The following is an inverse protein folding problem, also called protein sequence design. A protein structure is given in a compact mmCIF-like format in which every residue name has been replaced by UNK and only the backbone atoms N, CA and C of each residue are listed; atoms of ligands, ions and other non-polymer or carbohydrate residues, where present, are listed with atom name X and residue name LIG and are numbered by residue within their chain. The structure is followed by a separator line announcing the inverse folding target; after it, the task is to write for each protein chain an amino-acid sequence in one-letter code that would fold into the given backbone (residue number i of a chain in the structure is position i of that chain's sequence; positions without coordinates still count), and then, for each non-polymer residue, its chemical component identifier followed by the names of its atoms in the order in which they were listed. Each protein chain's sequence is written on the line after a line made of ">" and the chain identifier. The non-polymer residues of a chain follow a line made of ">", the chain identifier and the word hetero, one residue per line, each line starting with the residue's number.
data_IF_856725469076
#
_entry.id   IF_856725469076
#
_cell.length_a   1.000
_cell.length_b   1.000
_cell.length_c   1.000
_cell.angle_alpha   90.00
_cell.angle_beta   90.00
_cell.angle_gamma   90.00
#
_symmetry.space_group_name_H-M   'P 1'
#
loop_
_entity.id
_entity.type
_entity.pdbx_description
1 polymer ?
#
# COMPACT_ATOMS: atom_id res chain seq x y z
N UNK A 1 57.73 -1.64 52.66
CA UNK A 1 56.63 -0.85 51.43
C UNK A 1 56.11 -1.33 51.11
N UNK A 2 54.74 -2.35 51.00
CA UNK A 2 54.17 -3.21 50.30
C UNK A 2 53.12 -1.76 49.48
N UNK A 3 53.32 -2.39 48.53
CA UNK A 3 52.89 -2.15 46.74
C UNK A 3 51.28 -2.75 46.69
N UNK A 4 50.42 -2.02 47.38
CA UNK A 4 48.68 -2.36 46.69
C UNK A 4 48.99 -2.16 44.89
N UNK A 5 48.48 -3.23 44.38
CA UNK A 5 48.17 -3.51 43.55
C UNK A 5 46.54 -3.46 43.42
N UNK A 6 45.65 -2.64 42.86
CA UNK A 6 44.69 -2.74 42.75
C UNK A 6 44.03 -3.23 41.19
N UNK A 7 43.25 -4.03 41.16
CA UNK A 7 42.85 -4.26 40.06
C UNK A 7 41.54 -3.84 39.03
N UNK A 8 42.09 -2.74 38.16
CA UNK A 8 41.17 -2.30 37.33
C UNK A 8 40.12 -3.37 36.71
N UNK A 9 38.93 -3.34 37.19
CA UNK A 9 37.85 -3.92 37.00
C UNK A 9 37.34 -3.66 35.58
N UNK A 10 37.42 -3.83 34.49
CA UNK A 10 37.53 -3.68 32.90
C UNK A 10 35.64 -4.31 32.72
N UNK A 11 35.01 -3.14 33.10
CA UNK A 11 33.33 -2.76 32.91
C UNK A 11 33.12 -3.13 31.72
N UNK A 12 32.93 -4.63 30.93
CA UNK A 12 32.38 -4.23 29.73
C UNK A 12 31.15 -4.19 29.94
N UNK A 13 30.92 -3.04 29.02
CA UNK A 13 28.98 -2.73 28.86
C UNK A 13 28.75 -3.22 27.95
N UNK A 14 28.27 -4.90 28.23
CA UNK A 14 27.65 -5.52 26.79
C UNK A 14 25.91 -4.26 26.72
N UNK A 15 26.72 -3.70 25.33
CA UNK A 15 25.17 -3.12 24.72
C UNK A 15 24.36 -4.14 24.58
N UNK A 16 23.29 -5.00 25.22
CA UNK A 16 22.62 -6.11 24.67
C UNK A 16 21.93 -5.18 23.74
N UNK A 17 21.70 -5.20 22.26
CA UNK A 17 21.06 -4.82 21.24
C UNK A 17 20.14 -5.98 21.22
N UNK A 18 18.80 -5.76 21.72
CA UNK A 18 17.67 -6.25 21.42
C UNK A 18 17.59 -6.82 20.37
N UNK A 19 18.20 -8.13 20.17
CA UNK A 19 17.71 -8.76 19.30
C UNK A 19 15.61 -8.85 18.55
N UNK A 20 15.69 -8.74 17.40
CA UNK A 20 13.88 -8.80 16.81
C UNK A 20 13.52 -10.26 17.24
N UNK A 21 12.65 -10.25 18.02
CA UNK A 21 11.57 -12.07 18.06
C UNK A 21 10.55 -11.84 17.04
N UNK A 22 10.39 -12.83 16.42
CA UNK A 22 8.99 -12.90 15.84
C UNK A 22 8.15 -12.98 16.40
N UNK A 23 7.44 -12.03 15.92
CA UNK A 23 5.63 -12.01 16.74
C UNK A 23 4.66 -11.94 15.71
N UNK A 24 3.76 -12.54 15.90
CA UNK A 24 2.32 -12.26 15.11
C UNK A 24 1.73 -11.23 14.55
N UNK A 25 2.04 -10.21 15.07
CA UNK A 25 1.34 -9.04 14.57
C UNK A 25 2.56 -8.88 13.81
N UNK A 26 3.68 -8.59 13.02
CA UNK A 26 4.08 -8.55 12.35
C UNK A 26 4.14 -9.53 11.10
N UNK A 27 3.82 -10.87 11.27
CA UNK A 27 3.44 -11.57 10.40
C UNK A 27 2.32 -11.47 9.79
N UNK A 28 1.12 -10.96 10.44
CA UNK A 28 -0.19 -10.79 9.68
C UNK A 28 0.32 -9.06 9.19
N UNK A 29 1.01 -8.11 9.31
CA UNK A 29 1.56 -6.94 8.75
C UNK A 29 1.89 -7.30 7.08
N UNK A 30 2.82 -8.21 7.43
CA UNK A 30 3.41 -8.80 5.59
C UNK A 30 2.34 -9.56 4.78
N UNK A 31 1.38 -10.63 5.52
CA UNK A 31 0.75 -11.09 5.02
C UNK A 31 -0.42 -10.28 4.69
N UNK A 32 -0.56 -8.90 4.74
CA UNK A 32 -1.83 -8.28 4.49
C UNK A 32 -1.40 -7.48 3.48
N UNK A 33 0.00 -6.72 3.56
CA UNK A 33 0.55 -5.98 2.62
C UNK A 33 1.68 -6.07 1.95
N UNK A 34 1.82 -8.05 1.67
CA UNK A 34 3.24 -8.24 0.41
C UNK A 34 2.62 -8.18 -0.64
N UNK A 35 1.47 -7.50 -0.81
CA UNK A 35 1.11 -7.76 -2.69
C UNK A 35 1.25 -6.66 -2.75
N UNK A 36 0.89 -5.51 -2.21
CA UNK A 36 1.17 -4.09 -2.69
C UNK A 36 2.74 -4.05 -2.57
N UNK A 37 3.71 -4.16 -2.05
CA UNK A 37 5.05 -4.30 -2.25
C UNK A 37 5.56 -4.60 -2.94
N UNK A 38 5.39 -5.90 -3.46
CA UNK A 38 5.60 -6.53 -4.69
C UNK A 38 5.26 -5.60 -5.44
N UNK A 39 4.25 -5.11 -5.95
CA UNK A 39 3.58 -4.32 -6.86
C UNK A 39 4.63 -3.01 -6.83
N UNK A 40 4.85 -2.36 -5.72
CA UNK A 40 5.62 -1.27 -5.73
C UNK A 40 7.48 -1.88 -6.43
N UNK A 41 7.66 -3.20 -5.80
CA UNK A 41 9.30 -3.25 -6.40
C UNK A 41 8.95 -3.68 -8.38
N UNK A 42 8.27 -3.97 -8.38
CA UNK A 42 8.09 -4.35 -10.06
C UNK A 42 7.57 -3.00 -10.77
N UNK A 43 7.03 -1.87 -9.82
CA UNK A 43 6.67 -0.38 -10.93
C UNK A 43 8.03 0.45 -10.76
N UNK A 44 9.04 0.26 -9.33
CA UNK A 44 9.92 1.20 -8.85
C UNK A 44 10.85 0.72 -8.42
N UNK A 45 11.50 -0.58 -8.76
CA UNK A 45 12.30 -1.54 -8.91
C UNK A 45 13.03 -1.43 -6.77
N UNK A 46 12.32 -1.08 -6.15
CA UNK A 46 12.83 -0.80 -4.60
C UNK A 46 11.76 -2.40 -4.23
N UNK A 47 12.88 -3.29 -3.71
CA UNK A 47 12.67 -4.74 -3.16
C UNK A 47 11.59 -4.94 -2.49
N UNK A 48 10.82 -5.67 -2.62
CA UNK A 48 9.44 -5.87 -1.73
C UNK A 48 9.82 -5.96 -0.60
N UNK A 49 11.00 -6.84 0.29
CA UNK A 49 11.69 -6.95 1.32
C UNK A 49 11.82 -5.57 2.24
N UNK A 50 12.29 -4.65 1.46
CA UNK A 50 12.56 -3.91 2.04
C UNK A 50 11.48 -2.94 2.27
N UNK A 51 10.89 -2.65 1.30
CA UNK A 51 9.35 -1.45 1.61
C UNK A 51 8.77 -2.59 3.06
N UNK A 52 8.44 -3.63 2.71
CA UNK A 52 8.00 -4.67 3.97
C UNK A 52 8.50 -4.37 5.29
N UNK A 53 9.75 -3.88 5.49
CA UNK A 53 10.46 -4.10 6.83
C UNK A 53 10.34 -2.80 6.80
N UNK A 54 10.51 -1.78 6.32
CA UNK A 54 10.31 -0.16 6.61
C UNK A 54 8.80 -0.17 7.21
N UNK A 55 7.99 -0.65 6.10
CA UNK A 55 6.49 -0.50 6.70
C UNK A 55 6.20 -0.85 7.71
N UNK A 56 6.22 -2.21 8.67
CA UNK A 56 6.08 -2.75 9.77
C UNK A 56 6.89 -2.12 10.81
N UNK A 57 7.96 -1.83 10.43
CA UNK A 57 8.91 -0.38 11.44
C UNK A 57 8.59 0.57 11.98
N UNK A 58 8.27 1.53 10.84
CA UNK A 58 7.68 2.77 10.84
C UNK A 58 6.39 2.96 11.88
N UNK A 59 5.54 1.97 11.30
CA UNK A 59 4.28 1.72 11.51
C UNK A 59 3.53 0.82 12.85
N UNK A 60 5.21 0.44 13.34
CA UNK A 60 4.37 -0.56 14.73
C UNK A 60 3.44 -1.52 13.84
N UNK A 61 3.58 -2.63 13.19
CA UNK A 61 2.96 -3.07 12.09
C UNK A 61 1.60 -2.86 11.80
N UNK A 62 1.21 -1.59 11.72
CA UNK A 62 -0.10 -0.74 11.27
C UNK A 62 -0.39 -0.23 12.21
N UNK A 63 -0.23 -0.56 13.83
CA UNK A 63 -0.94 0.31 14.87
C UNK A 63 -0.19 1.90 15.16
N UNK A 64 0.83 2.19 14.63
CA UNK A 64 1.00 3.68 15.18
C UNK A 64 0.11 4.82 14.33
N UNK A 65 0.03 6.01 15.38
CA UNK A 65 -1.18 6.79 15.14
C UNK A 65 -1.59 7.28 13.95
N UNK A 66 0.05 7.33 13.51
CA UNK A 66 0.01 7.91 11.93
C UNK A 66 -0.83 6.91 11.04
N UNK A 67 -0.35 5.59 11.26
CA UNK A 67 -1.06 4.64 10.53
C UNK A 67 -2.35 4.21 10.54
N UNK A 68 -3.23 4.56 11.61
CA UNK A 68 -4.55 4.39 12.06
C UNK A 68 -5.24 5.73 11.64
N UNK A 69 -4.81 6.72 11.90
CA UNK A 69 -5.50 7.91 11.41
C UNK A 69 -5.43 8.65 9.92
N UNK A 70 -4.33 8.39 9.69
CA UNK A 70 -3.73 8.75 8.34
C UNK A 70 -3.40 7.72 7.19
N UNK A 71 -3.47 6.38 7.95
CA UNK A 71 -3.08 5.52 6.45
C UNK A 71 -1.30 5.93 6.58
N UNK A 72 -0.54 6.42 7.33
CA UNK A 72 0.56 6.83 7.00
C UNK A 72 1.45 5.81 7.41
N UNK A 73 2.32 4.93 6.51
CA UNK A 73 2.95 3.54 6.95
C UNK A 73 4.42 3.96 6.98
N UNK A 74 4.65 4.48 6.90
CA UNK A 74 5.71 5.05 6.48
C UNK A 74 6.39 6.72 7.46
N UNK A 75 5.94 7.32 7.92
CA UNK A 75 5.92 8.06 8.26
C UNK A 75 6.81 9.50 7.70
N UNK A 76 5.91 9.61 6.46
CA UNK A 76 5.94 10.89 5.53
C UNK A 76 5.62 11.85 6.11
N UNK A 77 6.59 13.46 6.20
CA UNK A 77 6.23 14.44 6.53
C UNK A 77 5.77 15.31 5.20
N UNK A 78 4.98 16.40 5.51
CA UNK A 78 4.17 16.97 4.72
C UNK A 78 4.98 18.18 3.57
N UNK A 79 5.82 17.84 3.97
CA UNK A 79 6.96 19.16 3.05
C UNK A 79 6.93 18.42 1.50
N UNK A 80 6.18 20.26 0.55
CA UNK A 80 5.69 19.75 -0.36
C UNK A 80 4.60 18.90 -1.10
N UNK A 81 4.08 18.65 0.30
CA UNK A 81 2.44 17.82 0.01
C UNK A 81 1.06 18.84 -0.10
N UNK A 82 -0.07 18.69 -1.16
CA UNK A 82 -0.93 19.58 -1.01
C UNK A 82 -1.82 18.26 -1.01
N UNK A 83 -2.04 17.16 -0.29
CA UNK A 83 -3.10 16.45 0.30
C UNK A 83 -3.01 16.48 1.66
N UNK A 84 -3.89 15.34 1.70
CA UNK A 84 -4.73 15.60 3.51
C UNK A 84 -3.37 15.38 4.49
N UNK A 85 -3.40 15.81 5.51
CA UNK A 85 -2.16 16.05 6.49
C UNK A 85 -3.13 15.17 8.19
N UNK A 86 -2.00 15.10 8.57
CA UNK A 86 -2.17 14.85 10.00
C UNK A 86 -1.07 15.38 11.11
N UNK A 87 -1.37 15.55 11.89
CA UNK A 87 -0.56 15.92 12.88
C UNK A 87 0.03 14.81 14.02
N UNK A 88 1.21 14.82 14.81
CA UNK A 88 1.43 13.89 15.30
C UNK A 88 2.98 14.46 16.05
N UNK A 89 3.12 14.24 17.07
CA UNK A 89 4.43 14.80 18.19
C UNK A 89 5.66 13.66 18.06
N UNK A 90 6.77 14.00 17.26
CA UNK A 90 7.75 13.24 16.29
C UNK A 90 9.20 13.95 17.07
N UNK A 91 9.82 14.63 16.39
CA UNK A 91 11.24 15.13 16.52
C UNK A 91 10.53 16.51 17.18
N UNK A 92 9.63 17.49 16.80
CA UNK A 92 8.85 18.46 17.15
C UNK A 92 7.56 17.96 17.73
N UNK A 93 6.88 18.90 18.23
CA UNK A 93 6.01 18.73 18.56
C UNK A 93 4.69 19.30 17.71
N UNK A 94 3.75 18.93 17.49
CA UNK A 94 2.66 18.76 16.35
C UNK A 94 3.06 19.05 14.73
N UNK A 95 4.12 17.81 14.37
CA UNK A 95 4.69 17.94 13.26
C UNK A 95 2.76 17.85 12.32
N UNK A 96 3.62 17.99 11.17
CA UNK A 96 2.83 17.70 10.05
C UNK A 96 3.33 16.31 8.96
N UNK A 97 2.48 15.42 9.45
CA UNK A 97 2.52 14.31 8.25
C UNK A 97 1.81 14.35 7.05
N UNK A 98 1.82 13.93 6.28
CA UNK A 98 1.24 13.39 5.11
C UNK A 98 -0.08 12.08 5.28
N UNK A 99 -1.27 12.20 4.82
CA UNK A 99 -2.02 11.57 4.95
C UNK A 99 -3.27 10.98 3.72
N UNK A 100 -3.10 9.54 4.15
CA UNK A 100 -3.80 8.84 2.60
C UNK A 100 -5.49 8.40 2.72
N UNK A 101 -5.67 8.13 1.61
CA UNK A 101 -7.52 7.55 1.86
C UNK A 101 -7.16 6.09 1.89
N UNK A 102 -5.89 5.20 1.81
CA UNK A 102 -5.23 4.03 2.06
C UNK A 102 -3.96 4.04 2.39
N UNK A 103 -3.85 2.34 2.55
CA UNK A 103 -2.44 1.98 2.91
C UNK A 103 -2.11 1.74 1.64
N UNK A 104 -2.20 1.56 0.21
CA UNK A 104 -1.88 1.74 -0.93
C UNK A 104 -1.00 2.38 -1.36
N UNK A 105 -2.11 4.36 -0.88
CA UNK A 105 -1.81 5.55 -1.39
C UNK A 105 -0.25 5.44 -0.35
N UNK A 106 -0.24 5.72 0.62
CA UNK A 106 1.25 5.67 1.48
C UNK A 106 2.52 4.55 0.63
N UNK A 107 2.02 3.33 0.51
CA UNK A 107 3.13 2.39 -0.73
C UNK A 107 3.43 3.47 -1.44
N UNK A 108 2.97 3.53 -2.37
CA UNK A 108 3.06 4.52 -3.73
C UNK A 108 3.46 5.69 -3.36
N UNK A 109 3.47 6.65 -2.39
CA UNK A 109 4.31 7.51 -2.20
C UNK A 109 5.09 7.88 -1.98
N UNK A 110 6.13 6.37 -0.94
CA UNK A 110 6.50 6.17 -0.33
C UNK A 110 7.79 5.90 -1.49
N UNK A 111 7.17 4.95 -2.64
CA UNK A 111 8.28 4.78 -3.71
C UNK A 111 8.17 5.75 -4.53
N UNK A 112 7.69 6.69 -4.81
CA UNK A 112 8.11 7.78 -5.83
C UNK A 112 8.57 8.85 -4.84
N UNK A 113 8.60 8.90 -3.55
CA UNK A 113 9.53 10.04 -2.36
C UNK A 113 11.15 8.86 -2.51
N UNK A 114 11.02 7.81 -2.72
CA UNK A 114 12.98 7.42 -2.82
C UNK A 114 13.00 7.70 -4.08
N UNK A 115 12.47 7.16 -4.81
CA UNK A 115 12.76 7.59 -6.88
C UNK A 115 13.08 8.64 -6.90
N UNK A 116 11.89 9.95 -6.62
CA UNK A 116 11.84 11.65 -6.94
C UNK A 116 13.42 12.20 -5.70
N UNK A 117 13.89 11.58 -4.78
CA UNK A 117 14.66 12.21 -3.87
C UNK A 117 16.34 11.69 -4.76
N UNK A 118 16.93 12.82 -5.02
CA UNK A 118 18.30 12.63 -5.30
C UNK A 118 19.20 11.66 -4.48
N UNK A 119 19.25 11.75 -3.16
CA UNK A 119 19.57 11.35 -2.14
C UNK A 119 20.01 9.52 -2.14
N UNK A 120 18.83 9.37 -2.79
CA UNK A 120 18.52 7.48 -3.12
C UNK A 120 18.99 7.16 -4.48
N UNK A 121 19.41 7.91 -4.55
CA UNK A 121 19.46 7.95 -6.93
C UNK A 121 20.67 6.57 -7.02
N UNK A 122 21.66 6.66 -6.04
CA UNK A 122 22.65 5.33 -6.14
C UNK A 122 21.72 3.77 -5.44
N UNK A 123 20.68 3.68 -4.86
CA UNK A 123 20.26 2.50 -4.06
C UNK A 123 19.67 2.36 -5.97
N UNK A 124 18.80 2.52 -7.08
CA UNK A 124 18.63 1.69 -8.22
C UNK A 124 19.83 1.49 -8.83
N UNK A 125 20.92 1.62 -8.64
CA UNK A 125 22.04 0.62 -9.64
C UNK A 125 22.23 -0.53 -8.67
N UNK A 126 21.58 -0.65 -7.16
CA UNK A 126 21.49 -1.93 -6.63
C UNK A 126 20.53 -3.06 -7.27
N UNK A 127 21.25 -4.10 -7.56
CA UNK A 127 19.98 -5.31 -7.54
C UNK A 127 19.06 -5.35 -6.83
N UNK A 128 17.46 -5.75 -7.05
CA UNK A 128 16.40 -5.69 -5.97
C UNK A 128 16.49 -6.70 -5.46
N UNK A 129 17.47 -7.71 -6.09
CA UNK A 129 17.04 -8.95 -4.68
C UNK A 129 18.36 -8.86 -4.01
N UNK A 130 19.07 -7.62 -3.69
CA UNK A 130 20.27 -7.05 -2.44
C UNK A 130 19.64 -6.39 -1.74
N UNK A 131 19.22 -6.84 -0.74
CA UNK A 131 18.12 -6.14 0.37
C UNK A 131 19.42 -5.79 1.08
N UNK A 132 20.50 -6.26 1.64
CA UNK A 132 21.39 -5.69 2.22
C UNK A 132 22.45 -4.59 2.08
N UNK A 133 22.79 -4.45 0.46
CA UNK A 133 22.86 -3.12 -0.04
C UNK A 133 21.67 -2.02 0.24
N UNK A 134 20.93 -2.65 -0.23
CA UNK A 134 19.98 -1.88 -0.27
C UNK A 134 19.50 -0.87 1.48
N UNK A 135 19.32 -1.55 2.11
CA UNK A 135 19.25 -1.53 3.48
C UNK A 135 20.25 -0.45 4.51
N UNK A 136 21.61 -0.85 4.08
CA UNK A 136 23.12 -0.26 4.35
C UNK A 136 22.61 1.11 3.51
N UNK A 137 22.59 1.37 2.37
CA UNK A 137 22.21 2.78 1.33
C UNK A 137 21.29 3.17 2.13
N UNK A 138 20.24 3.15 2.55
CA UNK A 138 18.87 4.01 3.01
C UNK A 138 19.35 4.45 4.06
N UNK A 139 20.08 4.02 5.06
CA UNK A 139 20.36 4.37 6.52
C UNK A 139 21.94 5.58 5.94
N UNK A 140 23.12 5.32 4.72
CA UNK A 140 23.79 6.33 4.63
C UNK A 140 23.40 7.52 3.97
N UNK A 141 22.48 7.00 3.38
CA UNK A 141 21.32 8.31 2.66
C UNK A 141 20.53 9.20 3.20
N UNK A 142 20.51 8.67 5.04
CA UNK A 142 20.04 9.58 6.03
C UNK A 142 18.56 9.26 6.07
N UNK A 143 17.81 8.20 5.42
CA UNK A 143 16.44 7.91 5.41
C UNK A 143 16.52 7.52 6.77
N UNK A 144 17.01 7.57 7.85
CA UNK A 144 16.46 7.70 9.22
C UNK A 144 17.71 8.21 10.17
N UNK A 145 18.00 8.60 11.44
CA UNK A 145 18.59 8.64 12.30
C UNK A 145 19.75 7.80 13.04
N UNK A 146 18.88 6.41 13.66
CA UNK A 146 18.90 5.12 14.29
C UNK A 146 20.38 4.49 13.31
N UNK A 147 21.58 4.69 14.01
CA UNK A 147 22.64 4.28 14.02
C UNK A 147 22.51 2.51 13.45
N UNK A 148 21.22 2.08 13.97
CA UNK A 148 20.83 0.34 14.30
C UNK A 148 19.89 0.48 12.76
N UNK A 149 19.88 0.88 12.45
CA UNK A 149 18.40 1.12 11.37
C UNK A 149 18.92 0.13 10.12
N UNK A 150 19.87 0.41 9.59
CA UNK A 150 20.40 -0.79 8.61
C UNK A 150 19.60 -2.49 9.38
N UNK A 151 20.56 -2.56 10.63
CA UNK A 151 20.80 -4.00 10.43
C UNK A 151 19.44 -4.59 11.23
N UNK A 152 18.58 -3.69 11.68
CA UNK A 152 17.00 -3.51 12.19
C UNK A 152 16.64 -4.36 10.83
N UNK A 153 16.54 -3.51 9.74
CA UNK A 153 15.64 -3.98 8.55
C UNK A 153 16.55 -5.29 8.15
N UNK A 154 17.40 -5.44 7.99
CA UNK A 154 18.15 -6.96 7.41
C UNK A 154 17.64 -8.16 8.24
N UNK A 155 17.15 -7.85 9.93
CA UNK A 155 17.18 -8.98 10.64
C UNK A 155 16.01 -9.36 10.51
N UNK A 156 14.83 -8.03 10.41
CA UNK A 156 13.38 -8.48 9.89
C UNK A 156 13.26 -9.19 8.75
N UNK A 157 13.63 -8.80 7.66
CA UNK A 157 13.65 -9.43 6.78
C UNK A 157 14.32 -11.05 6.65
N UNK A 158 15.24 -11.20 7.34
CA UNK A 158 15.65 -12.76 7.00
C UNK A 158 14.67 -13.31 8.42
N UNK A 159 14.57 -13.07 9.71
CA UNK A 159 13.50 -13.20 9.74
C UNK A 159 12.34 -14.12 9.86
N UNK A 160 11.57 -13.16 8.73
CA UNK A 160 10.54 -13.23 7.80
C UNK A 160 10.47 -13.88 6.92
N UNK A 161 11.81 -14.12 6.09
CA UNK A 161 12.36 -14.65 5.02
C UNK A 161 11.08 -13.80 4.00
N UNK A 162 11.93 -12.45 4.27
CA UNK A 162 11.20 -11.22 3.12
C UNK A 162 11.50 -11.64 1.93
N UNK A 163 12.84 -11.51 1.65
CA UNK A 163 13.63 -11.89 0.45
C UNK A 163 13.40 -12.45 -0.64
N UNK A 164 12.35 -13.56 -0.02
CA UNK A 164 11.75 -14.87 -1.03
C UNK A 164 10.72 -13.64 -1.95
N UNK A 165 10.15 -12.69 -1.73
CA UNK A 165 9.28 -11.77 -2.49
C UNK A 165 9.77 -11.18 -3.51
N UNK A 166 11.51 -10.61 -2.98
CA UNK A 166 12.00 -9.98 -4.11
C UNK A 166 12.37 -10.51 -4.93
N UNK A 167 12.38 -12.10 -4.97
CA UNK A 167 12.27 -12.61 -6.22
C UNK A 167 11.01 -13.12 -7.18
N UNK A 168 10.01 -12.68 -6.75
CA UNK A 168 8.37 -12.84 -7.33
C UNK A 168 8.88 -12.28 -8.69
N UNK A 169 8.72 -12.88 -9.77
CA UNK A 169 8.43 -13.06 -11.21
C UNK A 169 7.57 -12.49 -11.99
N UNK A 170 6.35 -12.38 -11.50
CA UNK A 170 5.06 -12.22 -11.61
C UNK A 170 3.89 -11.71 -10.36
N UNK A 171 3.97 -10.48 -10.15
CA UNK A 171 3.12 -10.31 -9.33
C UNK A 171 1.59 -10.48 -10.21
N UNK A 172 1.39 -10.44 -11.68
CA UNK A 172 0.48 -10.98 -11.76
C UNK A 172 0.85 -10.30 -13.27
N UNK A 173 0.72 -11.73 -14.72
CA UNK A 173 0.62 -11.83 -15.93
C UNK A 173 -0.13 -10.60 -16.42
N UNK A 174 -1.18 -9.88 -15.92
CA UNK A 174 -1.96 -8.59 -16.50
C UNK A 174 -1.26 -7.37 -15.40
N UNK A 175 -0.75 -7.15 -15.04
CA UNK A 175 0.25 -5.66 -14.47
C UNK A 175 1.07 -6.22 -15.46
N UNK A 176 1.91 -6.80 -15.84
CA UNK A 176 3.21 -6.71 -16.83
C UNK A 176 2.44 -6.94 -18.69
N UNK A 177 1.36 -6.95 -19.20
CA UNK A 177 0.55 -6.53 -19.84
C UNK A 177 -0.07 -5.70 -20.07
N UNK A 178 -0.08 -4.83 -19.02
CA UNK A 178 -1.39 -3.22 -18.96
C UNK A 178 -0.65 -2.30 -18.82
N UNK A 179 0.33 -2.67 -18.27
CA UNK A 179 1.77 -1.38 -17.38
C UNK A 179 2.54 -1.12 -18.39
N UNK A 180 2.86 -1.66 -19.88
CA UNK A 180 3.73 -0.73 -20.75
C UNK A 180 3.44 0.32 -21.36
N UNK A 181 4.37 1.10 -21.27
CA UNK A 181 4.54 2.23 -21.85
C UNK A 181 3.30 2.78 -23.14
N UNK A 182 2.55 3.39 -22.58
CA UNK A 182 1.54 3.74 -23.28
C UNK A 182 1.40 5.45 -23.06
N UNK A 183 2.39 6.25 -23.17
CA UNK A 183 2.20 7.64 -23.07
C UNK A 183 0.67 8.18 -24.23
N UNK A 184 -0.03 8.41 -23.77
CA UNK A 184 -1.45 9.17 -24.61
C UNK A 184 -1.93 10.36 -24.04
N UNK A 185 -1.58 11.56 -24.84
CA UNK A 185 -1.69 12.69 -24.78
C UNK A 185 -1.42 13.58 -23.33
N UNK A 186 0.27 13.19 -23.16
CA UNK A 186 0.42 14.09 -22.13
C UNK A 186 0.01 14.26 -20.17
N UNK A 187 -0.67 13.40 -20.33
CA UNK A 187 -0.91 13.01 -19.00
C UNK A 187 -1.33 11.64 -18.26
N UNK A 188 0.13 11.52 -17.47
CA UNK A 188 0.46 10.49 -17.03
C UNK A 188 0.01 9.25 -17.00
N UNK A 189 -0.09 7.94 -17.58
CA UNK A 189 -1.11 6.89 -17.15
C UNK A 189 -1.69 6.71 -15.34
N UNK A 190 -2.97 6.11 -16.07
CA UNK A 190 -4.25 6.13 -14.63
C UNK A 190 -3.12 4.97 -13.85
N UNK A 191 -3.05 5.09 -12.12
CA UNK A 191 -2.27 4.27 -11.45
C UNK A 191 -3.20 3.12 -11.13
N UNK A 192 -2.71 1.77 -11.96
CA UNK A 192 -3.78 0.62 -11.60
C UNK A 192 -3.95 0.19 -10.10
N UNK A 193 -4.14 0.21 -9.51
CA UNK A 193 -4.60 -0.26 -7.94
C UNK A 193 -5.26 -1.69 -7.57
N UNK A 194 -5.19 -2.07 -6.81
CA UNK A 194 -5.38 -3.38 -6.40
C UNK A 194 -6.47 -3.78 -5.20
N UNK A 195 -7.66 -4.30 -4.94
CA UNK A 195 -8.14 -4.54 -3.97
C UNK A 195 -8.91 -5.86 -4.58
N UNK A 196 -9.48 -6.33 -3.36
CA UNK A 196 -10.42 -7.99 -2.80
C UNK A 196 -9.76 -8.46 -4.38
N UNK A 197 -8.49 -8.78 -4.79
CA UNK A 197 -8.04 -9.57 -5.33
C UNK A 197 -8.30 -9.06 -7.20
N UNK A 198 -8.41 -8.38 -7.08
CA UNK A 198 -9.16 -7.29 -8.29
C UNK A 198 -7.88 -5.80 -8.62
N UNK A 199 -8.06 -5.47 -10.02
CA UNK A 199 -7.65 -4.17 -10.47
C UNK A 199 -8.02 -3.17 -10.94
N UNK A 200 -8.20 -1.92 -10.42
CA UNK A 200 -9.04 -0.66 -10.90
C UNK A 200 -8.11 0.35 -11.08
N UNK A 201 -8.71 1.38 -11.37
CA UNK A 201 -8.06 3.18 -11.36
C UNK A 201 -9.31 3.77 -11.08
N UNK A 202 -8.92 4.57 -10.81
CA UNK A 202 -9.47 5.49 -10.55
C UNK A 202 -9.80 6.90 -11.93
N UNK A 203 -11.23 6.97 -12.02
CA UNK A 203 -11.83 7.63 -13.42
C UNK A 203 -11.38 9.41 -13.43
N UNK A 204 -10.43 9.86 -14.23
CA UNK A 204 -10.14 11.56 -13.98
C UNK A 204 -11.61 11.89 -14.67
N UNK A 205 -11.64 13.56 -14.91
CA UNK A 205 -12.54 14.34 -15.21
C UNK A 205 -11.95 14.16 -17.27
N UNK A 206 -12.90 13.72 -17.68
CA UNK A 206 -13.33 13.52 -19.38
C UNK A 206 -12.72 11.73 -19.98
N UNK A 207 -12.82 11.16 -18.57
CA UNK A 207 -12.45 9.71 -18.92
C UNK A 207 -13.87 9.16 -19.57
N UNK A 208 -13.83 7.88 -20.25
CA UNK A 208 -14.92 7.26 -21.09
C UNK A 208 -14.03 5.80 -20.73
N UNK A 209 -14.95 4.79 -21.12
CA UNK A 209 -14.18 3.27 -21.28
C UNK A 209 -13.70 3.00 -22.60
N UNK A 210 -14.04 4.01 -24.07
CA UNK A 210 -12.79 3.99 -25.07
C UNK A 210 -11.18 4.86 -24.64
N UNK A 211 -11.35 5.59 -23.76
CA UNK A 211 -10.51 6.46 -23.62
C UNK A 211 -9.46 5.20 -22.81
N UNK A 212 -9.81 4.85 -21.41
CA UNK A 212 -9.48 3.68 -20.57
C UNK A 212 -9.04 2.41 -21.71
N UNK A 213 -10.03 1.95 -22.37
CA UNK A 213 -9.60 1.21 -23.50
C UNK A 213 -8.03 1.11 -23.97
N UNK A 214 -8.12 2.50 -24.41
CA UNK A 214 -6.80 2.85 -25.27
C UNK A 214 -5.32 3.10 -24.42
N UNK A 215 -5.83 3.14 -23.13
CA UNK A 215 -4.64 3.53 -22.28
C UNK A 215 -3.93 2.25 -21.32
N UNK A 216 -5.34 1.36 -21.55
CA UNK A 216 -5.34 -0.01 -20.60
C UNK A 216 -5.20 -0.97 -21.41
N UNK A 217 -5.55 -1.13 -22.93
CA UNK A 217 -4.98 -2.35 -23.62
C UNK A 217 -6.59 -3.18 -23.24
N UNK A 218 -7.51 -2.74 -22.83
CA UNK A 218 -8.58 -3.86 -22.32
C UNK A 218 -9.71 -3.12 -23.49
N UNK A 219 -10.43 -4.47 -23.75
CA UNK A 219 -11.40 -3.60 -25.07
C UNK A 219 -12.79 -2.83 -24.04
N UNK A 220 -13.04 -1.74 -24.49
CA UNK A 220 -13.95 -0.88 -23.61
C UNK A 220 -15.17 -1.43 -23.68
N UNK A 221 -16.14 -2.46 -24.70
CA UNK A 221 -16.86 -3.69 -24.54
C UNK A 221 -16.78 -4.47 -22.87
N UNK A 222 -14.98 -4.83 -22.76
CA UNK A 222 -15.10 -5.87 -21.47
C UNK A 222 -15.23 -4.90 -20.11
N UNK A 223 -14.66 -3.26 -20.42
CA UNK A 223 -14.69 -2.28 -19.33
C UNK A 223 -16.01 -2.36 -18.57
N UNK A 224 -16.94 -1.60 -19.55
CA UNK A 224 -18.02 -1.71 -19.01
C UNK A 224 -18.85 -2.63 -18.31
N UNK A 225 -18.47 -4.26 -19.09
CA UNK A 225 -19.13 -5.36 -18.39
C UNK A 225 -18.64 -5.45 -17.35
N UNK A 226 -17.09 -5.51 -16.68
CA UNK A 226 -16.73 -5.71 -15.59
C UNK A 226 -17.08 -4.69 -14.38
N UNK A 227 -17.58 -3.44 -14.60
CA UNK A 227 -18.20 -2.59 -13.89
C UNK A 227 -20.05 -2.55 -14.21
N UNK A 228 -20.48 -3.65 -14.54
CA UNK A 228 -21.74 -3.70 -14.98
C UNK A 228 -22.36 -2.26 -15.54
N UNK A 229 -21.96 -1.69 -16.39
CA UNK A 229 -22.36 -0.25 -16.94
C UNK A 229 -22.44 -0.77 -18.46
N UNK A 230 -23.17 -0.01 -19.26
CA UNK A 230 -23.19 0.52 -20.75
C UNK A 230 -21.96 0.81 -21.15
N UNK A 231 -21.31 0.74 -22.21
CA UNK A 231 -19.98 0.91 -22.58
C UNK A 231 -20.05 2.35 -22.96
N UNK A 232 -21.36 2.99 -23.37
CA UNK A 232 -21.69 4.64 -23.58
C UNK A 232 -22.09 5.66 -22.12
N UNK A 233 -21.78 4.89 -21.06
CA UNK A 233 -21.97 6.28 -20.08
C UNK A 233 -20.83 6.14 -19.82
N UNK A 234 -21.08 7.89 -18.96
CA UNK A 234 -19.91 8.54 -18.78
C UNK A 234 -19.26 7.97 -17.64
N UNK A 235 -18.15 8.55 -17.30
CA UNK A 235 -17.46 8.05 -15.82
C UNK A 235 -17.64 9.84 -14.72
N UNK A 236 -17.33 9.29 -14.25
CA UNK A 236 -17.44 10.35 -13.24
C UNK A 236 -15.98 10.42 -12.63
N UNK A 237 -15.33 11.86 -12.26
CA UNK A 237 -14.11 11.66 -11.78
C UNK A 237 -14.07 11.31 -10.31
N UNK A 238 -13.34 10.42 -10.16
CA UNK A 238 -13.12 9.82 -8.68
C UNK A 238 -13.71 8.44 -8.70
N UNK A 239 -14.67 7.91 -10.12
CA UNK A 239 -15.33 6.92 -10.35
C UNK A 239 -14.25 5.62 -9.72
N UNK A 240 -14.58 4.39 -9.47
CA UNK A 240 -13.75 3.22 -9.31
C UNK A 240 -14.06 2.32 -10.75
N UNK A 241 -13.23 2.19 -11.72
CA UNK A 241 -13.13 1.30 -12.95
C UNK A 241 -12.72 -0.38 -12.47
N UNK A 242 -13.20 -0.83 -12.24
CA UNK A 242 -12.48 -2.49 -12.47
C UNK A 242 -12.02 -2.44 -13.43
N UNK A 243 -10.97 -3.50 -13.52
CA UNK A 243 -10.20 -3.44 -14.59
C UNK A 243 -10.27 -5.57 -14.89
N UNK A 244 -10.90 -6.15 -13.98
CA UNK A 244 -11.02 -7.26 -14.59
C UNK A 244 -13.02 -7.49 -13.69
N UNK A 245 -13.43 -8.78 -13.97
CA UNK A 245 -14.80 -8.99 -13.12
C UNK A 245 -14.43 -8.98 -11.80
N UNK A 246 -15.74 -8.36 -11.09
CA UNK A 246 -15.50 -8.22 -9.63
C UNK A 246 -16.01 -9.38 -8.96
N UNK A 247 -15.34 -9.70 -8.02
CA UNK A 247 -15.78 -10.60 -7.13
C UNK A 247 -17.03 -11.11 -6.61
N UNK A 248 -17.49 -12.40 -5.69
CA UNK A 248 -18.88 -12.41 -5.08
C UNK A 248 -19.05 -11.79 -3.70
N UNK A 249 -17.99 -11.56 -3.28
CA UNK A 249 -18.00 -11.25 -1.70
C UNK A 249 -16.43 -10.57 -1.38
N UNK A 250 -16.36 -9.66 -0.77
CA UNK A 250 -15.25 -8.24 -0.36
C UNK A 250 -14.03 -9.66 0.23
N UNK A 251 -12.83 -8.81 0.52
CA UNK A 251 -11.54 -9.62 1.53
C UNK A 251 -12.50 -10.41 2.74
N UNK A 252 -11.44 -11.75 3.33
CA UNK A 252 -12.51 -12.05 4.60
C UNK A 252 -12.29 -11.67 5.52
N UNK A 253 -11.03 -10.15 5.36
CA UNK A 253 -11.31 -9.29 6.78
C UNK A 253 -12.57 -8.54 6.92
N UNK A 254 -13.43 -8.51 5.73
CA UNK A 254 -14.51 -8.36 5.92
C UNK A 254 -15.85 -9.11 6.71
N UNK A 255 -15.34 -10.13 6.92
CA UNK A 255 -16.53 -11.13 7.37
C UNK A 255 -17.16 -10.27 8.17
N UNK A 256 -16.51 -10.26 9.51
CA UNK A 256 -17.40 -9.28 10.95
C UNK A 256 -18.54 -7.77 10.29
N UNK A 257 -17.66 -7.59 9.08
CA UNK A 257 -17.59 -5.75 9.38
C UNK A 257 -19.08 -5.75 8.22
N UNK A 258 -20.11 -4.67 8.18
CA UNK A 258 -21.62 -4.13 8.23
C UNK A 258 -20.86 -2.97 7.50
N UNK A 259 -21.35 -3.11 6.34
CA UNK A 259 -21.23 -1.29 5.73
C UNK A 259 -22.80 -0.82 5.91
N UNK A 260 -22.71 0.56 7.27
CA UNK A 260 -23.65 1.25 6.86
C UNK A 260 -23.56 2.55 5.86
N UNK A 261 -25.13 2.41 5.10
CA UNK A 261 -25.57 3.10 3.99
C UNK A 261 -25.33 4.66 4.74
N UNK A 262 -24.80 5.18 3.66
CA UNK A 262 -24.59 6.81 3.77
C UNK A 262 -25.49 7.78 3.08
N UNK A 263 -25.21 8.81 3.15
CA UNK A 263 -26.37 9.77 2.12
C UNK A 263 -25.98 9.64 1.04
N UNK A 264 -26.02 9.71 -0.35
CA UNK A 264 -25.79 9.68 -1.69
C UNK A 264 -25.26 8.44 -2.11
N UNK A 265 -25.26 7.14 -0.78
CA UNK A 265 -24.33 5.58 -1.66
C UNK A 265 -25.96 4.98 -1.97
N UNK A 266 -25.46 3.96 -3.17
CA UNK A 266 -26.42 3.12 -3.61
C UNK A 266 -25.93 1.93 -3.57
N UNK A 267 -26.74 0.94 -3.71
CA UNK A 267 -26.16 -0.67 -3.98
C UNK A 267 -24.92 -0.87 -4.80
N UNK A 268 -25.49 -0.04 -5.91
CA UNK A 268 -24.22 -0.05 -7.09
C UNK A 268 -23.09 0.67 -6.83
N UNK A 269 -22.63 2.02 -5.91
CA UNK A 269 -21.53 2.47 -5.38
C UNK A 269 -20.80 1.41 -4.27
N UNK A 270 -21.37 1.02 -3.28
CA UNK A 270 -21.17 0.20 -2.43
C UNK A 270 -20.73 -1.17 -3.09
N UNK A 271 -21.31 -1.52 -4.00
CA UNK A 271 -20.51 -2.92 -4.96
C UNK A 271 -19.40 -2.27 -5.48
N UNK A 272 -19.46 -1.01 -6.12
CA UNK A 272 -18.01 -0.34 -6.62
C UNK A 272 -16.98 -0.62 -5.69
N UNK A 273 -17.05 0.04 -4.58
CA UNK A 273 -16.17 0.60 -3.76
C UNK A 273 -15.76 -0.93 -2.96
N UNK A 274 -16.47 -1.78 -2.64
CA UNK A 274 -15.60 -3.17 -2.40
C UNK A 274 -15.55 -4.28 -3.04
N UNK A 275 -15.88 -3.79 -4.49
CA UNK A 275 -15.28 -4.67 -5.91
C UNK A 275 -15.71 -6.31 -5.53
N UNK A 276 -17.20 -5.86 -5.36
CA UNK A 276 -18.75 -6.57 -5.76
C UNK A 276 -19.68 -7.18 -6.31
N UNK A 277 -19.52 -7.67 -7.12
CA UNK A 277 -20.50 -8.08 -7.77
C UNK A 277 -21.87 -7.29 -7.83
N UNK A 278 -22.60 -6.42 -8.38
CA UNK A 278 -24.03 -5.97 -7.84
C UNK A 278 -24.89 -7.26 -7.19
N UNK A 279 -24.80 -7.60 -8.46
CA UNK A 279 -26.08 -9.19 -8.10
C UNK A 279 -25.50 -10.14 -6.72
N UNK A 280 -24.42 -10.25 -6.74
CA UNK A 280 -24.01 -10.65 -5.37
C UNK A 280 -24.04 -10.24 -3.86
N UNK A 281 -24.12 -9.07 -4.24
CA UNK A 281 -24.25 -7.82 -2.87
C UNK A 281 -25.93 -8.30 -2.33
N UNK A 282 -26.84 -7.95 -3.60
CA UNK A 282 -28.17 -8.15 -3.06
C UNK A 282 -28.31 -9.61 -2.55
N UNK A 283 -28.39 -10.67 -3.73
CA UNK A 283 -28.05 -11.64 -2.77
C UNK A 283 -27.61 -11.94 -1.27
N UNK A 284 -26.75 -11.60 -1.27
CA UNK A 284 -25.94 -12.03 0.20
C UNK A 284 -26.70 -11.35 1.58
N UNK A 285 -27.58 -9.88 0.85
CA UNK A 285 -28.36 -9.36 1.90
C UNK A 285 -29.84 -9.65 1.79
N UNK A 286 -30.30 -11.14 1.12
CA UNK A 286 -31.35 -11.34 0.43
C UNK A 286 -32.48 -9.85 0.54
N UNK A 287 -31.67 -9.08 -0.49
CA UNK A 287 -32.38 -7.89 -1.16
C UNK A 287 -33.30 -8.00 -2.48
N UNK A 288 -33.93 -7.43 -3.19
CA UNK A 288 -34.84 -7.54 -4.02
C UNK A 288 -33.54 -6.54 -4.73
N UNK A 289 -33.69 -6.46 -6.41
CA UNK A 289 -32.96 -5.24 -6.83
C UNK A 289 -33.65 -4.27 -6.77
N UNK A 290 -34.91 -4.26 -6.79
CA UNK A 290 -36.17 -3.04 -6.95
C UNK A 290 -35.99 -2.42 -5.25
N UNK A 291 -34.85 -3.15 -4.48
CA UNK A 291 -35.15 -2.37 -2.70
C UNK A 291 -34.66 -1.02 -2.57
N UNK A 292 -34.79 -0.51 -2.48
CA UNK A 292 -34.38 0.85 -2.29
C UNK A 292 -34.09 1.33 -1.16
N UNK A 293 -32.29 1.22 -1.22
CA UNK A 293 -31.68 1.07 0.47
C UNK A 293 -32.15 2.55 1.12
N UNK A 294 -31.81 2.69 2.75
CA UNK A 294 -31.68 3.78 3.29
C UNK A 294 -30.75 4.02 4.01
N UNK A 295 -30.11 5.39 4.37
CA UNK A 295 -29.30 5.60 5.43
C UNK A 295 -29.50 5.07 6.80
N UNK A 296 -28.23 4.67 7.02
CA UNK A 296 -28.18 3.96 8.10
C UNK A 296 -28.25 2.23 8.26
N UNK A 297 -29.03 1.50 6.91
CA UNK A 297 -29.13 -0.10 6.63
C UNK A 297 -27.91 -0.68 6.40
N UNK A 298 -27.85 -1.73 7.02
CA UNK A 298 -26.80 -2.70 7.80
C UNK A 298 -26.12 -3.47 6.33
N UNK A 299 -25.26 -3.12 5.36
CA UNK A 299 -25.39 -4.24 4.20
C UNK A 299 -24.08 -5.12 4.43
N UNK A 300 -24.48 -6.11 4.37
CA UNK A 300 -23.51 -7.17 4.49
C UNK A 300 -22.80 -7.53 3.04
N UNK A 301 -20.93 -7.29 3.41
CA UNK A 301 -20.09 -7.72 2.04
C UNK A 301 -19.34 -8.86 1.72
N UNK A 302 -19.68 -9.95 2.83
CA UNK A 302 -19.20 -10.89 2.52
C UNK A 302 -20.07 -12.46 3.37
#
# INVERSE_FOLDING_TARGET
>A
MKKFLIPIALFMCLTASGQIRWNQAYQQYFNQYKDIAIEQMQRYNIPASITLAQGVFESAAGKSELAIRGNNHFGIKCKGWNGRTTYHDDDERNECFRAYDSAYESYEDHSQFLVNSPRYRQLFSLKKTDYKGWAKGLKAAGYATNPQYAYKLIEIIQLYKLYEYDEAKHYDKFMSEHTKDHSVNGQGLHVIKIFNKNYYIIARKGDTFKTLSQEIGISYSKLAKYNERDKRDELDEGEIIWLKKKQKKAPKDYKEYRHYVRQGESMYSIAQKYGIRLKSLYKMNHLNPDYQIQVGDAIRLR
#
